data_IF_996357747519
#
_entry.id   IF_996357747519
#
_cell.length_a   1.000
_cell.length_b   1.000
_cell.length_c   1.000
_cell.angle_alpha   90.00
_cell.angle_beta   90.00
_cell.angle_gamma   90.00
#
_symmetry.space_group_name_H-M   'P 1'
#
loop_
_entity.id
_entity.type
_entity.pdbx_description
1 polymer ?
#
# COMPACT_ATOMS: atom_id res chain seq x y z
N UNK A 1 -1.50 9.91 -2.43
CA UNK A 1 -1.71 9.01 -3.24
C UNK A 1 -0.91 7.69 -3.33
N UNK A 2 -1.97 6.53 -4.19
CA UNK A 2 -1.33 5.22 -4.10
C UNK A 2 -1.02 5.20 -5.47
N UNK A 3 -0.08 4.16 -5.41
CA UNK A 3 0.56 3.53 -7.27
C UNK A 3 1.27 2.40 -6.98
N UNK A 4 1.43 1.56 -7.75
CA UNK A 4 1.56 0.21 -7.47
C UNK A 4 3.20 0.25 -7.86
N UNK A 5 4.20 -0.14 -7.35
CA UNK A 5 5.66 -0.05 -7.35
C UNK A 5 6.06 -0.90 -8.35
N UNK A 6 5.67 -1.91 -9.12
CA UNK A 6 6.37 -2.27 -10.16
C UNK A 6 6.99 -1.81 -11.23
N UNK A 7 6.27 -0.13 -11.79
CA UNK A 7 6.82 1.00 -12.42
C UNK A 7 7.80 1.36 -12.07
N UNK A 8 8.44 1.11 -10.45
CA UNK A 8 9.77 1.97 -9.75
C UNK A 8 10.69 1.37 -10.08
N UNK A 9 11.09 0.03 -10.13
CA UNK A 9 11.97 -0.41 -10.11
C UNK A 9 12.41 -1.57 -11.89
N UNK A 10 13.40 -1.07 -11.49
CA UNK A 10 13.90 -1.98 -13.15
C UNK A 10 14.37 -3.17 -12.65
N UNK A 11 14.04 -3.86 -11.70
CA UNK A 11 14.77 -5.25 -11.44
C UNK A 11 13.65 -5.87 -11.48
N UNK A 12 12.93 -6.98 -12.36
CA UNK A 12 11.72 -7.63 -11.96
C UNK A 12 11.31 -8.74 -10.89
N UNK A 13 10.39 -8.32 -11.29
CA UNK A 13 9.11 -9.18 -9.42
C UNK A 13 9.46 -8.27 -8.85
N UNK A 14 10.45 -7.14 -8.80
CA UNK A 14 10.38 -5.77 -7.57
C UNK A 14 9.34 -5.15 -7.69
N UNK A 15 8.31 -4.75 -6.48
CA UNK A 15 7.10 -3.98 -6.37
C UNK A 15 5.89 -4.97 -6.51
N UNK A 16 5.90 -5.99 -6.78
CA UNK A 16 4.37 -6.32 -7.50
C UNK A 16 3.97 -6.40 -6.61
N UNK A 17 3.83 -7.11 -5.31
CA UNK A 17 2.94 -6.59 -4.16
C UNK A 17 3.23 -5.65 -3.11
N UNK A 18 3.66 -4.37 -3.64
CA UNK A 18 4.45 -2.89 -2.94
C UNK A 18 3.76 -1.76 -3.25
N UNK A 19 3.24 -0.86 -2.87
CA UNK A 19 2.56 0.22 -3.13
C UNK A 19 3.32 1.24 -2.43
N UNK A 20 3.99 2.50 -3.03
CA UNK A 20 4.19 3.50 -2.26
C UNK A 20 2.91 4.57 -1.85
N UNK A 21 2.54 5.08 -1.30
CA UNK A 21 2.06 6.19 -0.41
C UNK A 21 2.74 7.48 -0.05
N UNK A 22 2.44 8.16 -0.97
CA UNK A 22 2.51 9.59 -0.70
C UNK A 22 1.84 10.15 0.59
N UNK A 23 2.49 10.92 1.39
CA UNK A 23 1.65 11.34 2.24
C UNK A 23 1.99 12.73 2.54
N UNK A 24 1.03 13.88 2.35
CA UNK A 24 1.54 15.74 2.11
C UNK A 24 0.85 16.55 2.57
N UNK A 25 -0.45 15.94 3.44
CA UNK A 25 -1.00 17.16 4.29
C UNK A 25 -2.18 16.88 5.38
N UNK A 26 -2.50 15.76 5.72
CA UNK A 26 -3.36 15.75 6.67
C UNK A 26 -3.29 13.94 7.13
N UNK A 27 -2.44 14.28 8.71
CA UNK A 27 -2.00 13.03 9.53
C UNK A 27 -3.23 12.43 9.89
N UNK A 28 -4.58 12.42 10.51
CA UNK A 28 -5.89 11.96 10.70
C UNK A 28 -6.64 11.67 9.83
N UNK A 29 -6.96 12.10 8.71
CA UNK A 29 -7.08 11.30 7.59
C UNK A 29 -6.35 10.42 6.90
N UNK A 30 -4.97 10.38 7.03
CA UNK A 30 -3.84 9.28 6.88
C UNK A 30 -4.24 7.97 8.01
N UNK A 31 -4.84 8.15 9.20
CA UNK A 31 -5.01 7.43 10.10
C UNK A 31 -6.00 6.18 10.12
N UNK A 32 -7.07 7.03 9.37
CA UNK A 32 -8.42 6.85 9.38
C UNK A 32 -7.96 6.00 7.62
N UNK A 33 -7.39 6.71 6.79
CA UNK A 33 -7.37 5.35 5.68
C UNK A 33 -6.40 4.50 6.29
N UNK A 34 -5.44 4.26 7.14
CA UNK A 34 -4.63 3.18 7.15
C UNK A 34 -5.28 2.40 8.33
N UNK A 35 -6.47 2.75 9.03
CA UNK A 35 -7.61 1.77 9.28
C UNK A 35 -8.14 0.96 8.09
N UNK A 36 -8.55 1.68 7.16
CA UNK A 36 -9.12 1.01 6.27
C UNK A 36 -8.14 -0.14 5.52
N UNK A 37 -6.95 -0.24 4.97
CA UNK A 37 -5.72 -0.41 4.67
C UNK A 37 -5.39 -1.91 5.45
N UNK A 38 -5.47 -1.40 6.74
CA UNK A 38 -5.59 -2.69 7.91
C UNK A 38 -6.49 -3.75 7.50
N UNK A 39 -7.86 -3.55 7.81
CA UNK A 39 -9.22 -4.10 7.62
C UNK A 39 -9.02 -4.75 5.80
N UNK A 40 -8.67 -3.93 4.88
CA UNK A 40 -8.37 -4.68 3.87
C UNK A 40 -7.40 -5.58 3.26
N UNK A 41 -6.06 -5.38 4.15
CA UNK A 41 -5.32 -6.84 4.22
C UNK A 41 -5.74 -7.97 4.89
N UNK A 42 -6.48 -7.86 6.30
CA UNK A 42 -7.32 -8.83 7.08
C UNK A 42 -8.40 -9.33 5.78
N UNK A 43 -8.48 -8.83 5.21
CA UNK A 43 -9.45 -9.77 4.34
C UNK A 43 -9.25 -10.59 3.21
N UNK A 44 -7.74 -10.02 2.95
CA UNK A 44 -6.81 -10.49 1.26
C UNK A 44 -6.47 -11.51 1.63
N UNK A 45 -6.80 -12.10 0.17
CA UNK A 45 -6.78 -13.75 -0.31
C UNK A 45 -5.60 -13.70 -0.53
N UNK A 46 -4.58 -14.78 0.15
CA UNK A 46 -3.66 -15.14 0.41
C UNK A 46 -2.50 -14.24 1.02
N UNK A 47 -2.86 -13.80 2.07
CA UNK A 47 -2.25 -13.18 3.05
C UNK A 47 -1.50 -14.17 3.82
N UNK A 48 -0.16 -14.26 4.10
CA UNK A 48 0.92 -15.01 4.38
C UNK A 48 1.47 -14.42 5.72
N UNK A 49 1.27 -14.62 7.20
CA UNK A 49 1.79 -14.15 7.85
C UNK A 49 3.22 -14.53 8.29
#
# INVERSE_FOLDING_TARGET
MMTPAAGFYSTPGKGDNEVPLAYVLSQADLKEALCCIEKGLDAYPGRTN
#
